data_IF_519004043798
#
_entry.id   IF_519004043798
#
_cell.length_a   1.000
_cell.length_b   1.000
_cell.length_c   1.000
_cell.angle_alpha   90.00
_cell.angle_beta   90.00
_cell.angle_gamma   90.00
#
_symmetry.space_group_name_H-M   'P 1'
#
loop_
_entity.id
_entity.type
_entity.pdbx_description
1 polymer ?
#
# COMPACT_ATOMS: atom_id res chain seq x y z
N UNK A 1 14.24 1.85 4.27
CA UNK A 1 15.13 0.64 3.32
C UNK A 1 15.06 1.37 1.60
N UNK A 2 16.10 1.76 1.32
CA UNK A 2 16.65 2.03 0.00
C UNK A 2 16.44 0.51 -0.90
N UNK A 3 14.92 0.40 -1.84
CA UNK A 3 15.03 -0.27 -2.20
C UNK A 3 15.48 0.02 -3.67
N UNK A 4 16.86 -1.08 -4.13
CA UNK A 4 17.30 -0.80 -5.63
C UNK A 4 16.17 -0.75 -6.90
N UNK A 5 16.76 0.18 -7.89
CA UNK A 5 15.66 0.83 -8.88
C UNK A 5 15.94 -0.66 -9.66
N UNK A 6 16.55 -1.46 -9.50
CA UNK A 6 16.48 -2.33 -10.15
C UNK A 6 15.36 -4.04 -9.74
N UNK A 7 15.06 -3.91 -8.12
CA UNK A 7 14.37 -4.63 -7.88
C UNK A 7 12.72 -4.29 -8.20
N UNK A 8 12.24 -2.77 -8.25
CA UNK A 8 11.39 -1.88 -8.81
C UNK A 8 11.18 -1.87 -10.05
N UNK A 9 11.78 -1.93 -10.93
CA UNK A 9 11.86 -1.93 -11.90
C UNK A 9 11.40 -3.22 -13.12
N UNK A 10 12.09 -4.27 -11.94
CA UNK A 10 11.42 -5.65 -12.06
C UNK A 10 10.01 -5.80 -11.84
N UNK A 11 9.37 -5.82 -11.25
CA UNK A 11 8.19 -5.78 -10.41
C UNK A 11 7.19 -4.50 -11.61
N UNK A 12 7.69 -3.64 -11.73
CA UNK A 12 6.99 -2.24 -13.09
C UNK A 12 6.60 -2.95 -14.63
N UNK A 13 7.94 -3.52 -14.65
CA UNK A 13 8.08 -3.45 -16.25
C UNK A 13 7.24 -4.48 -17.08
N UNK A 14 6.68 -5.49 -16.55
CA UNK A 14 5.39 -6.44 -16.77
C UNK A 14 4.28 -5.83 -16.79
N UNK A 15 4.03 -4.69 -16.17
CA UNK A 15 2.62 -3.99 -16.37
C UNK A 15 2.79 -2.48 -17.33
N UNK A 16 3.79 -2.25 -18.11
CA UNK A 16 4.05 -1.34 -18.83
C UNK A 16 3.44 -1.77 -20.05
N UNK A 17 3.34 -2.71 -20.92
CA UNK A 17 3.17 -2.84 -21.79
C UNK A 17 1.46 -2.82 -21.64
N UNK A 18 1.00 -3.38 -20.80
CA UNK A 18 -0.30 -3.76 -20.94
C UNK A 18 -1.52 -2.96 -20.10
N UNK A 19 -0.88 -2.05 -19.61
CA UNK A 19 -1.27 -0.74 -18.69
C UNK A 19 -0.84 0.32 -19.23
N UNK A 20 -0.81 0.42 -20.36
CA UNK A 20 0.09 1.76 -21.24
C UNK A 20 -0.67 3.15 -20.67
N UNK A 21 -1.96 3.10 -20.97
CA UNK A 21 -3.00 3.87 -20.30
C UNK A 21 -2.48 4.71 -19.07
N UNK A 22 -2.04 4.01 -18.30
CA UNK A 22 -1.57 4.17 -17.13
C UNK A 22 -0.18 3.98 -16.56
N UNK A 23 0.26 4.70 -17.74
CA UNK A 23 1.82 5.33 -17.77
C UNK A 23 2.57 6.12 -16.10
N UNK A 24 1.67 7.13 -16.26
CA UNK A 24 1.64 8.45 -15.09
C UNK A 24 1.45 7.63 -14.08
N UNK A 25 1.05 6.52 -13.68
CA UNK A 25 0.59 6.29 -12.60
C UNK A 25 2.20 5.11 -12.17
N UNK A 26 2.33 4.21 -13.09
CA UNK A 26 3.72 3.54 -13.18
C UNK A 26 4.68 4.02 -13.16
N UNK A 27 5.54 5.67 -13.48
CA UNK A 27 6.09 6.18 -13.51
C UNK A 27 6.16 6.55 -12.00
N UNK A 28 4.75 7.14 -11.79
CA UNK A 28 4.70 7.85 -10.33
C UNK A 28 4.91 6.96 -9.11
N UNK A 29 4.39 5.55 -9.34
CA UNK A 29 4.87 4.34 -8.33
C UNK A 29 6.41 3.98 -8.17
N UNK A 30 6.94 3.88 -9.63
CA UNK A 30 8.41 3.57 -9.69
C UNK A 30 9.38 4.95 -9.18
N UNK A 31 8.86 6.12 -9.30
CA UNK A 31 9.58 7.28 -8.43
C UNK A 31 9.38 7.37 -6.91
N UNK A 32 8.13 7.26 -6.63
CA UNK A 32 7.93 7.23 -4.79
C UNK A 32 8.58 5.57 -4.25
N UNK A 33 8.80 4.93 -5.03
CA UNK A 33 9.20 3.51 -4.35
C UNK A 33 10.71 3.62 -4.13
N UNK A 34 11.32 4.00 -5.47
CA UNK A 34 13.09 4.13 -5.09
C UNK A 34 13.16 5.27 -4.24
N UNK A 35 12.58 6.29 -4.12
CA UNK A 35 13.09 7.64 -3.31
C UNK A 35 12.38 7.76 -2.13
N UNK A 36 11.63 6.33 -1.40
CA UNK A 36 10.94 6.09 -0.44
C UNK A 36 9.74 6.78 0.14
N UNK A 37 9.33 7.73 -1.09
CA UNK A 37 8.09 8.71 -1.09
C UNK A 37 6.80 8.35 0.03
N UNK A 38 5.50 9.45 0.03
CA UNK A 38 4.89 9.16 0.53
C UNK A 38 4.46 8.08 0.70
N UNK A 39 3.91 6.89 1.75
CA UNK A 39 3.69 5.66 1.48
C UNK A 39 2.31 5.79 1.37
N UNK A 40 1.04 6.18 1.55
CA UNK A 40 -0.45 6.79 0.76
C UNK A 40 -0.43 6.96 -0.25
N UNK A 41 0.75 7.68 -1.12
CA UNK A 41 0.50 7.79 -2.64
C UNK A 41 0.68 6.75 -3.64
N UNK A 42 1.78 5.88 -2.70
CA UNK A 42 2.53 4.67 -3.48
C UNK A 42 1.15 3.61 -3.42
N UNK A 43 0.16 3.58 -2.48
CA UNK A 43 -0.87 2.66 -2.04
C UNK A 43 -1.92 2.80 -3.12
N UNK A 44 -2.31 4.60 -3.03
CA UNK A 44 -2.85 4.97 -4.22
C UNK A 44 -2.46 5.09 -5.87
N UNK A 45 -1.01 5.18 -6.11
CA UNK A 45 -0.76 4.47 -7.35
C UNK A 45 -1.53 2.84 -7.97
N UNK A 46 -0.77 1.98 -6.42
CA UNK A 46 -1.44 1.04 -6.79
C UNK A 46 -2.85 0.66 -7.14
N UNK A 47 -4.10 1.13 -6.53
CA UNK A 47 -5.17 0.66 -6.35
C UNK A 47 -5.93 1.31 -8.08
N UNK A 48 -5.12 2.30 -8.31
CA UNK A 48 -5.49 3.01 -9.69
C UNK A 48 -4.84 2.11 -10.90
N UNK A 49 -3.70 1.23 -10.52
CA UNK A 49 -3.44 -0.14 -11.34
C UNK A 49 -4.31 -1.21 -11.45
N UNK A 50 -4.80 -1.42 -10.53
CA UNK A 50 -5.96 -2.52 -9.38
C UNK A 50 -6.83 -2.54 -10.44
N UNK A 51 -7.12 -0.95 -10.31
CA UNK A 51 -8.41 -0.61 -11.01
C UNK A 51 -8.68 -0.94 -12.05
N UNK A 52 -7.58 -0.15 -13.21
CA UNK A 52 -7.55 -0.43 -14.46
C UNK A 52 -7.22 -1.60 -15.16
N UNK A 53 -6.72 -2.65 -14.02
CA UNK A 53 -6.04 -4.16 -14.24
C UNK A 53 -7.36 -4.91 -14.71
N UNK A 54 -7.68 -4.43 -13.85
CA UNK A 54 -9.27 -5.44 -13.88
C UNK A 54 -9.14 -7.14 -13.24
N UNK A 55 -9.91 -8.20 -13.08
CA UNK A 55 -9.51 -9.65 -12.59
C UNK A 55 -8.81 -10.25 -12.79
N UNK A 56 -8.64 -9.75 -14.54
CA UNK A 56 -7.84 -10.85 -15.66
C UNK A 56 -6.17 -10.63 -15.09
N UNK A 57 -5.62 -9.20 -14.53
CA UNK A 57 -4.56 -8.62 -14.96
C UNK A 57 -4.33 -8.59 -13.52
N UNK A 58 -5.12 -9.26 -12.72
CA UNK A 58 -4.38 -9.44 -11.13
C UNK A 58 -2.98 -10.61 -10.71
N UNK A 59 -3.03 -11.73 -11.74
CA UNK A 59 -1.62 -12.30 -11.52
C UNK A 59 -0.39 -11.64 -11.89
N UNK A 60 -0.46 -10.50 -13.22
CA UNK A 60 0.43 -9.89 -13.48
C UNK A 60 0.80 -8.46 -12.60
N UNK A 61 -0.37 -8.28 -11.01
CA UNK A 61 -0.11 -7.20 -10.32
C UNK A 61 0.37 -7.81 -9.01
N UNK A 62 -0.16 -9.15 -8.80
CA UNK A 62 0.70 -10.09 -7.63
C UNK A 62 2.16 -9.65 -7.19
N UNK A 63 2.92 -9.73 -7.66
CA UNK A 63 4.52 -8.78 -7.15
C UNK A 63 4.17 -7.54 -6.56
N UNK A 64 3.95 -6.81 -7.56
CA UNK A 64 3.42 -5.50 -6.22
C UNK A 64 2.68 -5.22 -5.46
N UNK A 65 1.51 -6.30 -5.56
CA UNK A 65 1.18 -6.71 -4.18
C UNK A 65 1.52 -6.72 -3.00
N UNK A 66 2.56 -8.35 -3.13
CA UNK A 66 3.00 -9.00 -2.43
C UNK A 66 4.33 -8.02 -1.88
N UNK A 67 4.53 -7.08 -2.72
CA UNK A 67 5.67 -6.20 -2.22
C UNK A 67 5.09 -4.94 -1.27
N UNK A 68 3.65 -4.50 -1.46
CA UNK A 68 3.32 -3.76 -0.58
C UNK A 68 2.83 -4.20 1.32
N UNK A 69 2.35 -5.55 0.73
CA UNK A 69 2.08 -6.29 1.99
C UNK A 69 3.45 -6.41 2.76
N UNK A 70 4.50 -6.21 2.27
CA UNK A 70 5.52 -6.75 3.40
C UNK A 70 6.40 -5.86 3.41
N UNK A 71 6.07 -4.70 2.76
CA UNK A 71 6.64 -3.04 2.63
C UNK A 71 6.42 -2.00 3.35
N UNK A 72 4.74 -1.93 3.68
CA UNK A 72 3.80 -0.97 3.95
C UNK A 72 2.62 -1.85 4.80
N UNK A 73 2.61 -1.02 5.74
CA UNK A 73 1.55 -1.26 7.19
C UNK A 73 0.94 0.36 7.17
N UNK A 74 -0.20 -0.10 8.11
CA UNK A 74 -1.00 1.16 8.69
C UNK A 74 -0.72 1.12 10.17
N UNK A 75 -0.09 2.35 10.22
CA UNK A 75 0.26 2.61 12.19
C UNK A 75 -0.87 3.18 12.88
N UNK A 76 -1.19 2.96 13.53
CA UNK A 76 -2.87 3.42 14.53
C UNK A 76 -2.10 4.43 15.60
N UNK A 77 -2.37 5.55 15.76
CA UNK A 77 -2.12 6.55 16.99
C UNK A 77 -3.29 6.67 17.40
N UNK A 78 -3.14 7.24 18.47
CA UNK A 78 -3.75 8.33 19.39
C UNK A 78 -2.87 9.57 20.12
N UNK A 79 -3.47 10.56 19.70
CA UNK A 79 -2.56 11.87 19.90
C UNK A 79 -0.94 11.36 19.08
N UNK A 80 -0.08 10.94 19.62
CA UNK A 80 1.80 10.85 19.33
C UNK A 80 1.75 9.60 19.83
N UNK A 81 1.38 9.07 20.25
CA UNK A 81 1.51 7.95 20.92
C UNK A 81 1.13 6.35 19.76
N UNK A 82 2.06 5.58 18.91
CA UNK A 82 1.23 4.84 18.51
C UNK A 82 1.14 3.49 19.23
N UNK A 83 0.11 3.17 19.11
CA UNK A 83 -0.82 2.12 19.81
C UNK A 83 -0.75 0.66 18.86
N UNK A 84 -0.48 0.58 17.67
CA UNK A 84 -0.60 -1.03 17.32
C UNK A 84 0.04 -0.16 15.76
N UNK A 85 0.63 -1.65 14.75
CA UNK A 85 0.65 -1.78 13.22
C UNK A 85 -0.36 -2.30 12.68
N UNK A 86 -1.13 -2.29 11.38
CA UNK A 86 -1.87 -3.38 10.72
C UNK A 86 -0.99 -3.55 9.54
N UNK A 87 -1.13 -4.85 9.18
CA UNK A 87 -0.34 -5.12 8.16
C UNK A 87 -1.17 -4.66 6.65
N UNK A 88 -0.40 -4.12 5.74
CA UNK A 88 -1.46 -3.72 4.55
C UNK A 88 -1.74 -5.09 3.80
N UNK A 89 -3.00 -5.23 3.79
CA UNK A 89 -3.44 -6.74 2.96
C UNK A 89 -4.63 -6.48 2.60
N UNK A 90 -5.00 -6.65 1.25
CA UNK A 90 -5.95 -6.79 0.31
C UNK A 90 -7.20 -7.62 0.21
N UNK A 91 -8.38 -6.78 0.84
CA UNK A 91 -9.64 -8.39 0.15
C UNK A 91 -9.68 -8.34 -1.49
N UNK A 92 -10.78 -9.73 -1.32
CA UNK A 92 -11.18 -10.24 -2.88
C UNK A 92 -11.81 -8.90 -3.84
N UNK A 93 -11.33 -8.94 -4.46
CA UNK A 93 -12.06 -6.94 -5.46
C UNK A 93 -12.44 -5.96 -4.90
N UNK A 94 -11.41 -5.79 -3.56
CA UNK A 94 -11.22 -4.13 -2.71
C UNK A 94 -10.79 -3.70 -3.39
N UNK A 95 -11.74 -1.92 -3.61
CA UNK A 95 -11.37 -0.84 -4.16
C UNK A 95 -11.14 -0.34 -2.58
N UNK A 96 -9.84 1.13 -3.20
CA UNK A 96 -9.39 1.87 -2.21
C UNK A 96 -10.14 2.27 -0.86
N UNK A 97 -11.06 2.91 -1.09
CA UNK A 97 -12.38 3.39 0.01
C UNK A 97 -12.86 2.18 0.64
N UNK A 98 -13.16 0.57 0.15
CA UNK A 98 -13.20 -0.74 0.96
C UNK A 98 -11.99 -0.36 1.85
N UNK A 99 -11.33 -0.75 1.21
CA UNK A 99 -10.06 -1.06 2.13
C UNK A 99 -9.93 -0.36 3.34
N UNK A 100 -9.92 1.39 2.84
CA UNK A 100 -10.19 2.14 4.22
C UNK A 100 -10.95 1.83 4.61
N UNK A 101 -12.45 1.74 4.73
CA UNK A 101 -13.28 1.80 5.69
C UNK A 101 -13.07 0.12 6.41
N UNK A 102 -13.10 -1.05 5.52
CA UNK A 102 -12.61 -1.78 6.45
C UNK A 102 -11.43 -1.77 7.66
N UNK A 103 -10.26 -0.88 7.32
CA UNK A 103 -9.03 -0.92 7.82
C UNK A 103 -9.82 -0.10 9.39
N UNK A 104 -10.43 1.27 8.94
CA UNK A 104 -10.86 1.75 10.29
C UNK A 104 -11.51 1.05 11.30
N UNK A 105 -12.58 0.33 10.33
CA UNK A 105 -13.71 -0.55 11.34
C UNK A 105 -13.14 -1.83 12.01
N UNK A 106 -11.66 -2.26 11.38
CA UNK A 106 -10.93 -3.13 12.14
C UNK A 106 -10.59 -2.92 13.36
N UNK A 107 -10.38 -1.29 13.28
CA UNK A 107 -9.78 -0.66 14.83
C UNK A 107 -10.79 -0.31 15.74
N UNK A 108 -11.90 0.21 14.97
CA UNK A 108 -12.65 0.90 16.19
C UNK A 108 -13.62 -0.41 16.53
N UNK A 109 -14.14 -1.69 16.31
CA UNK A 109 -14.96 -2.59 16.46
C UNK A 109 -13.52 -3.85 17.25
N UNK A 110 -12.51 -4.37 16.83
CA UNK A 110 -11.74 -5.06 17.60
C UNK A 110 -11.12 -4.70 18.78
N UNK A 111 -11.09 -3.63 18.87
CA UNK A 111 -9.83 -2.98 20.06
C UNK A 111 -10.58 -1.72 20.04
N UNK A 112 -11.09 -1.91 21.95
CA UNK A 112 -11.73 -0.90 23.09
C UNK A 112 -10.72 0.21 23.65
N UNK A 113 -10.13 0.30 22.25
CA UNK A 113 -9.23 1.98 22.72
C UNK A 113 -10.09 3.13 23.37
N UNK A 114 -9.40 3.12 24.84
CA UNK A 114 -10.55 4.37 25.06
C UNK A 114 -10.22 5.63 24.62
N UNK A 115 -9.54 5.70 23.38
CA UNK A 115 -8.88 7.11 22.84
C UNK A 115 -10.03 7.85 22.25
N UNK A 116 -10.04 8.96 22.64
CA UNK A 116 -10.95 9.87 21.85
C UNK A 116 -11.38 9.97 20.34
N UNK A 117 -9.46 10.09 19.52
CA UNK A 117 -9.26 10.18 17.99
C UNK A 117 -8.19 9.20 18.37
N UNK A 118 -8.48 8.43 16.75
CA UNK A 118 -7.38 7.54 16.19
C UNK A 118 -6.97 8.01 15.13
N UNK A 119 -6.01 8.11 15.00
CA UNK A 119 -5.02 8.72 14.18
C UNK A 119 -4.63 7.13 12.86
N UNK A 120 -4.55 6.86 11.87
CA UNK A 120 -4.52 5.74 10.71
C UNK A 120 -3.66 6.54 9.84
N UNK A 121 -2.56 5.94 9.32
CA UNK A 121 -1.20 6.64 8.29
C UNK A 121 -0.66 5.23 7.68
N UNK A 122 -0.63 5.27 6.66
CA UNK A 122 -0.05 4.38 5.93
C UNK A 122 1.81 4.68 6.03
N UNK A 123 2.24 3.69 6.50
CA UNK A 123 3.66 3.86 7.04
C UNK A 123 5.22 3.00 6.06
N UNK A 124 5.83 2.97 5.51
CA UNK A 124 7.06 2.10 5.36
C UNK A 124 7.08 1.05 6.73
N UNK A 125 7.32 -0.16 6.82
CA UNK A 125 7.77 -1.06 7.95
C UNK A 125 9.49 -0.47 8.34
N UNK A 126 9.37 -0.15 9.89
CA UNK A 126 10.87 -0.03 10.01
C UNK A 126 11.66 -1.36 9.73
N UNK A 127 13.43 -1.20 8.91
CA UNK A 127 13.73 -2.06 9.60
C UNK A 127 13.99 -2.98 10.47
N UNK A 128 13.19 -3.84 11.32
CA UNK A 128 13.59 -4.64 12.32
C UNK A 128 15.37 -4.32 12.41
N UNK A 129 15.96 -3.41 13.49
CA UNK A 129 17.01 -3.07 13.59
C UNK A 129 17.33 -4.60 14.19
N UNK A 130 17.86 -5.70 13.47
CA UNK A 130 18.79 -6.76 13.89
C UNK A 130 19.83 -6.26 14.58
#
# INVERSE_FOLDING_TARGET
MQHSYEEIDSILRPLAPVLAREADAILDLRELLARQGHPGKCVRCFFRLFEAAGSEMLPQLAPLLAWLEQNVEIAVKSEEKELETIPFSLGQDEDLESFCLRSIQHVRMDRGYEAERLQLAFRYKALAAA
#
